data_IF_757176164557
#
_entry.id   IF_757176164557
#
_cell.length_a   1.000
_cell.length_b   1.000
_cell.length_c   1.000
_cell.angle_alpha   90.00
_cell.angle_beta   90.00
_cell.angle_gamma   90.00
#
_symmetry.space_group_name_H-M   'P 1'
#
loop_
_entity.id
_entity.type
_entity.pdbx_description
1 polymer ?
#
# COMPACT_ATOMS: atom_id res chain seq x y z
N UNK A 1 6.73 10.31 -6.49
CA UNK A 1 5.71 10.47 -5.42
C UNK A 1 6.61 11.39 -4.73
N UNK A 2 6.16 11.94 -3.88
CA UNK A 2 6.30 12.23 -2.89
C UNK A 2 6.81 11.42 -2.02
N UNK A 3 7.38 12.22 -1.07
CA UNK A 3 8.45 11.42 0.46
C UNK A 3 7.19 10.71 1.02
N UNK A 4 5.83 11.52 1.85
CA UNK A 4 4.98 10.35 2.16
C UNK A 4 4.10 8.96 1.41
N UNK A 5 4.12 9.45 -0.05
CA UNK A 5 3.65 8.76 -0.75
C UNK A 5 4.91 7.35 -1.07
N UNK A 6 6.08 7.62 -0.71
CA UNK A 6 7.13 6.92 -0.56
C UNK A 6 7.14 5.88 0.62
N UNK A 7 7.32 6.36 1.94
CA UNK A 7 6.45 6.26 3.11
C UNK A 7 5.68 5.47 3.46
N UNK A 8 4.84 5.56 2.54
CA UNK A 8 3.25 4.51 2.55
C UNK A 8 3.39 3.10 1.75
N UNK A 9 3.94 3.74 0.24
CA UNK A 9 4.29 2.66 -0.32
C UNK A 9 5.05 1.70 0.21
N UNK A 10 6.02 1.81 0.82
CA UNK A 10 7.27 0.90 1.13
C UNK A 10 7.01 0.40 2.45
N UNK A 11 6.00 1.07 3.29
CA UNK A 11 5.45 0.21 4.18
C UNK A 11 4.18 -1.05 3.76
N UNK A 12 3.31 -0.51 3.20
CA UNK A 12 2.21 -1.23 2.82
C UNK A 12 2.91 -2.72 1.97
N UNK A 13 3.95 -2.25 0.90
CA UNK A 13 4.68 -3.20 0.48
C UNK A 13 5.61 -4.52 1.70
N UNK A 14 6.37 -4.13 2.05
CA UNK A 14 7.28 -4.69 3.26
C UNK A 14 5.90 -5.66 4.07
N UNK A 15 4.63 -5.42 4.72
CA UNK A 15 3.87 -6.07 5.00
C UNK A 15 3.24 -7.31 4.11
N UNK A 16 2.76 -6.50 2.51
CA UNK A 16 2.69 -7.74 1.96
C UNK A 16 3.62 -8.78 2.00
N UNK A 17 4.52 -8.34 1.85
CA UNK A 17 6.01 -8.69 1.41
C UNK A 17 6.13 -10.13 2.57
N UNK A 18 5.94 -9.52 3.92
CA UNK A 18 5.83 -10.70 5.15
C UNK A 18 4.49 -11.08 5.38
N UNK A 19 3.23 -11.27 4.76
CA UNK A 19 2.28 -12.33 4.43
C UNK A 19 2.38 -13.26 4.03
N UNK A 20 3.21 -13.22 2.97
CA UNK A 20 3.73 -14.21 1.86
C UNK A 20 2.23 -14.84 0.86
N UNK A 21 1.58 -14.34 0.80
CA UNK A 21 0.24 -14.11 0.12
C UNK A 21 0.41 -13.49 -1.05
N UNK A 22 -0.42 -14.38 -2.25
CA UNK A 22 -1.07 -13.42 -3.49
C UNK A 22 -2.00 -13.01 -3.43
N UNK A 23 -2.63 -13.30 -2.09
CA UNK A 23 -3.98 -12.52 -2.02
C UNK A 23 -4.02 -11.11 -1.24
N UNK A 24 -4.94 -10.94 -0.90
CA UNK A 24 -5.58 -9.55 0.09
C UNK A 24 -5.04 -9.30 1.18
N UNK A 25 -4.04 -8.49 1.79
CA UNK A 25 -3.37 -8.57 2.92
C UNK A 25 -4.23 -6.84 3.24
N UNK A 26 -4.66 -7.19 4.75
CA UNK A 26 -5.71 -6.31 5.71
C UNK A 26 -4.49 -5.37 6.32
N UNK A 27 -4.70 -4.33 6.22
CA UNK A 27 -3.42 -3.55 6.80
C UNK A 27 -4.68 -2.32 7.55
N UNK A 28 -4.64 -1.98 8.86
CA UNK A 28 -5.15 -1.16 9.31
C UNK A 28 -3.84 0.15 9.10
N UNK A 29 -5.23 1.24 8.61
CA UNK A 29 -4.82 2.68 8.56
C UNK A 29 -3.95 3.36 9.73
N UNK A 30 -4.34 3.13 10.45
CA UNK A 30 -3.73 3.28 12.11
C UNK A 30 -2.08 3.25 12.29
N UNK A 31 -1.66 1.57 11.54
CA UNK A 31 -0.44 0.82 11.44
C UNK A 31 0.31 2.17 10.49
N UNK A 32 -0.37 2.52 9.21
CA UNK A 32 0.37 3.11 8.39
C UNK A 32 0.39 4.36 8.67
N UNK A 33 -0.37 5.56 8.77
CA UNK A 33 -0.59 6.15 9.45
C UNK A 33 0.66 6.60 10.77
N UNK A 34 0.76 6.14 11.59
CA UNK A 34 1.87 5.91 12.78
C UNK A 34 3.56 5.57 12.24
N UNK A 35 3.55 4.16 10.74
CA UNK A 35 5.08 4.15 10.62
C UNK A 35 5.05 5.40 9.51
N UNK A 36 4.33 5.61 9.27
CA UNK A 36 4.94 6.79 8.02
C UNK A 36 5.10 8.30 8.41
N UNK A 37 4.56 8.34 10.19
CA UNK A 37 4.36 10.17 10.57
C UNK A 37 3.51 10.98 9.95
N UNK A 38 2.45 10.52 9.61
CA UNK A 38 1.84 10.98 8.46
C UNK A 38 0.20 11.77 9.14
N UNK A 39 -0.30 12.57 8.77
CA UNK A 39 -1.61 13.03 9.26
C UNK A 39 -2.50 12.27 8.90
N UNK A 40 -3.89 11.41 8.99
CA UNK A 40 -4.84 10.84 8.66
C UNK A 40 -5.52 12.07 7.41
N UNK A 41 -5.30 12.96 6.97
CA UNK A 41 -5.67 13.64 5.92
C UNK A 41 -4.53 13.48 4.87
N UNK A 42 -3.15 13.56 5.40
CA UNK A 42 -2.07 13.00 4.21
C UNK A 42 -2.74 11.89 3.75
N UNK A 43 -2.72 10.89 4.53
CA UNK A 43 -2.92 9.13 4.58
C UNK A 43 -3.91 9.37 3.73
N UNK A 44 -5.37 10.05 3.50
CA UNK A 44 -6.49 9.71 2.15
C UNK A 44 -5.95 10.25 0.85
N UNK A 45 -5.13 11.16 0.81
CA UNK A 45 -4.44 11.75 -0.13
C UNK A 45 -3.33 10.65 -0.90
N UNK A 46 -2.80 10.52 -0.15
CA UNK A 46 -1.58 9.07 -0.50
C UNK A 46 -2.41 8.25 -0.96
N UNK A 47 -3.39 7.93 -0.39
CA UNK A 47 -4.25 6.48 -0.85
C UNK A 47 -4.87 6.31 -1.96
N UNK A 48 -5.40 7.86 -2.38
CA UNK A 48 -6.39 8.17 -3.33
C UNK A 48 -5.01 7.75 -4.58
N UNK A 49 -4.29 9.30 -4.39
CA UNK A 49 -3.38 9.27 -5.47
C UNK A 49 -2.33 7.56 -5.97
N UNK A 50 -1.72 6.66 -4.85
CA UNK A 50 -1.69 5.44 -5.04
C UNK A 50 -2.40 4.44 -6.27
N UNK A 51 -3.98 4.56 -5.87
CA UNK A 51 -5.08 3.92 -6.21
C UNK A 51 -5.17 4.35 -7.72
N UNK A 52 -5.02 5.60 -8.04
CA UNK A 52 -5.11 6.37 -9.61
C UNK A 52 -3.78 5.88 -10.68
N UNK A 53 -2.90 5.91 -9.82
CA UNK A 53 -1.80 5.71 -10.27
C UNK A 53 -0.92 4.07 -10.90
N UNK A 54 -2.47 3.71 -10.51
CA UNK A 54 -2.47 1.56 -10.29
C UNK A 54 -0.81 0.81 -9.33
N UNK A 55 -0.99 2.22 -8.63
CA UNK A 55 0.56 1.24 -7.73
C UNK A 55 0.33 0.23 -6.10
N UNK A 56 -1.47 0.64 -6.35
CA UNK A 56 -2.06 -0.08 -4.93
C UNK A 56 -3.54 -0.49 -5.80
N UNK A 57 -4.18 -1.73 -5.38
CA UNK A 57 -4.80 -2.29 -5.59
C UNK A 57 -6.08 -1.84 -4.09
N UNK A 58 -7.13 -1.37 -3.70
CA UNK A 58 -7.45 -0.97 -2.59
C UNK A 58 -8.65 -1.52 -2.63
N UNK A 59 -9.17 -1.98 -1.75
CA UNK A 59 -11.04 -2.30 -1.33
C UNK A 59 -11.39 -1.41 -0.30
N UNK A 60 -12.07 -0.83 -0.48
CA UNK A 60 -12.27 0.59 -0.09
C UNK A 60 -13.13 0.55 1.41
N UNK A 61 -13.61 -0.70 1.62
CA UNK A 61 -14.88 -1.15 2.44
C UNK A 61 -14.14 -1.26 3.65
N UNK A 62 -13.07 -1.79 3.83
CA UNK A 62 -12.03 -2.29 4.80
C UNK A 62 -10.78 -2.10 5.06
N UNK A 63 -10.30 -1.13 3.94
CA UNK A 63 -9.18 -0.88 3.61
C UNK A 63 -7.63 -2.17 3.73
N UNK A 64 -8.68 -3.17 2.86
CA UNK A 64 -8.32 -4.28 2.94
C UNK A 64 -6.69 -4.09 1.61
N UNK A 65 -5.76 -4.10 1.36
CA UNK A 65 -4.58 -4.14 0.39
C UNK A 65 -4.49 -4.85 -0.35
N UNK A 66 -5.30 -5.25 -1.76
CA UNK A 66 -4.96 -5.62 -2.77
C UNK A 66 -3.20 -5.82 -3.02
N UNK A 67 -2.23 -6.68 -2.94
CA UNK A 67 -1.07 -6.27 -4.10
C UNK A 67 -1.24 -7.17 -5.36
N UNK A 68 -1.23 -7.04 -6.44
CA UNK A 68 -1.03 -7.12 -7.87
C UNK A 68 0.19 -6.82 -7.97
N UNK A 69 1.48 -7.87 -7.52
CA UNK A 69 2.86 -7.77 -7.92
C UNK A 69 2.54 -7.79 -9.35
N UNK A 70 3.19 -7.16 -9.93
CA UNK A 70 4.11 -6.79 -11.35
C UNK A 70 4.79 -8.30 -11.48
N UNK A 71 4.10 -8.92 -12.19
CA UNK A 71 4.62 -10.90 -12.02
C UNK A 71 6.36 -10.38 -12.74
N UNK A 72 7.25 -10.83 -11.76
CA UNK A 72 8.02 -10.80 -12.61
C UNK A 72 8.13 -11.47 -13.88
N UNK A 73 8.82 -10.47 -14.54
CA UNK A 73 8.82 -11.54 -16.09
C UNK A 73 9.91 -11.93 -15.64
N UNK A 74 10.49 -13.15 -15.27
CA UNK A 74 11.39 -14.79 -14.97
C UNK A 74 11.76 -14.25 -16.36
N UNK A 75 12.93 -13.32 -17.01
CA UNK A 75 13.83 -13.19 -18.15
C UNK A 75 14.75 -14.49 -17.36
N UNK A 76 14.17 -15.91 -17.98
CA UNK A 76 14.89 -17.17 -17.99
C UNK A 76 16.52 -16.70 -18.76
#
# INVERSE_FOLDING_TARGET
>A
MNESEKAVFEFIKAEIKKAETDEFVYIRSQKIIEAAEISRNTFHKVVKSLKRNGALIIDDYTLSFGYKLPKEKNNE
#
